data_IF_999981187601
#
_entry.id   IF_999981187601
#
_cell.length_a   1.000
_cell.length_b   1.000
_cell.length_c   1.000
_cell.angle_alpha   90.00
_cell.angle_beta   90.00
_cell.angle_gamma   90.00
#
_symmetry.space_group_name_H-M   'P 1'
#
loop_
_entity.id
_entity.type
_entity.pdbx_description
1 polymer ?
#
# COMPACT_ATOMS: atom_id res chain seq x y z
N UNK A 1 3.13 -42.96 -21.73
CA UNK A 1 2.81 -41.46 -20.86
C UNK A 1 4.32 -41.60 -19.77
N UNK A 2 4.20 -42.04 -19.03
CA UNK A 2 4.80 -42.00 -17.90
C UNK A 2 6.43 -42.22 -18.35
N UNK A 3 6.76 -42.80 -19.53
CA UNK A 3 8.50 -42.41 -20.17
C UNK A 3 8.61 -40.60 -20.57
N UNK A 4 7.78 -40.41 -20.91
CA UNK A 4 7.96 -38.67 -21.73
C UNK A 4 7.52 -37.48 -20.35
N UNK A 5 6.85 -37.70 -19.58
CA UNK A 5 6.96 -37.17 -18.03
C UNK A 5 8.22 -36.90 -17.74
N UNK A 6 8.63 -38.43 -17.74
CA UNK A 6 10.37 -38.77 -16.79
C UNK A 6 11.02 -38.12 -17.98
N UNK A 7 11.12 -37.69 -18.91
CA UNK A 7 12.17 -36.86 -19.70
C UNK A 7 11.54 -35.98 -19.53
N UNK A 8 10.87 -35.05 -19.64
CA UNK A 8 10.74 -33.77 -19.09
C UNK A 8 11.32 -33.35 -18.25
N UNK A 9 11.29 -34.05 -17.06
CA UNK A 9 11.78 -33.45 -15.60
C UNK A 9 13.33 -33.76 -15.71
N UNK A 10 13.60 -34.76 -16.50
CA UNK A 10 15.22 -34.69 -16.68
C UNK A 10 15.58 -33.79 -17.11
N UNK A 11 15.16 -33.20 -18.58
CA UNK A 11 15.28 -31.54 -19.32
C UNK A 11 15.33 -30.51 -18.64
N UNK A 12 14.37 -30.54 -17.38
CA UNK A 12 14.37 -29.27 -16.61
C UNK A 12 15.40 -29.26 -15.69
N UNK A 13 15.55 -30.60 -14.86
CA UNK A 13 16.68 -30.41 -14.04
C UNK A 13 17.89 -30.20 -14.29
N UNK A 14 18.52 -30.38 -16.03
CA UNK A 14 19.24 -30.36 -16.50
C UNK A 14 19.59 -28.86 -16.88
N UNK A 15 18.49 -28.10 -17.29
CA UNK A 15 18.37 -27.06 -17.93
C UNK A 15 18.51 -25.92 -16.23
N UNK A 16 17.96 -26.26 -15.39
CA UNK A 16 18.57 -25.57 -13.73
C UNK A 16 19.99 -25.92 -13.69
N UNK A 17 20.51 -26.90 -13.81
CA UNK A 17 22.53 -27.08 -13.92
C UNK A 17 23.27 -26.06 -14.74
N UNK A 18 22.58 -25.96 -15.76
CA UNK A 18 23.34 -25.00 -16.70
C UNK A 18 23.16 -23.51 -16.70
N UNK A 19 22.45 -23.07 -16.28
CA UNK A 19 22.34 -21.55 -15.74
C UNK A 19 23.60 -21.63 -14.90
N UNK A 20 24.53 -20.53 -15.51
CA UNK A 20 26.18 -20.01 -14.39
C UNK A 20 24.95 -19.80 -13.40
N UNK A 21 25.74 -20.22 -12.40
CA UNK A 21 25.85 -19.22 -11.08
C UNK A 21 26.75 -17.87 -11.23
N UNK A 22 26.35 -16.94 -12.04
CA UNK A 22 26.70 -16.09 -11.29
C UNK A 22 26.74 -15.86 -9.76
N UNK A 23 27.91 -16.00 -9.56
CA UNK A 23 28.10 -15.56 -7.93
C UNK A 23 27.69 -14.41 -7.49
N UNK A 24 26.28 -14.45 -7.17
CA UNK A 24 26.15 -12.92 -6.63
C UNK A 24 26.94 -13.27 -5.73
N UNK A 25 27.73 -12.16 -5.95
CA UNK A 25 28.51 -11.02 -5.00
C UNK A 25 27.49 -10.65 -3.65
N UNK A 26 27.80 -11.46 -2.82
CA UNK A 26 26.89 -10.97 -1.60
C UNK A 26 27.29 -9.90 -1.41
N UNK A 27 26.55 -8.94 -1.79
CA UNK A 27 26.46 -7.62 -2.17
C UNK A 27 25.89 -7.16 -0.28
N UNK A 28 27.25 -6.31 0.11
CA UNK A 28 27.27 -5.75 1.71
C UNK A 28 25.60 -5.37 1.65
N UNK A 29 25.43 -5.78 3.10
CA UNK A 29 24.10 -5.18 3.45
C UNK A 29 24.14 -3.70 3.43
N UNK A 30 23.27 -2.87 2.92
CA UNK A 30 23.31 -1.56 3.10
C UNK A 30 23.23 -0.92 4.85
N UNK A 31 24.44 0.30 4.38
CA UNK A 31 24.74 0.72 5.78
C UNK A 31 23.01 1.69 6.08
N UNK A 32 22.97 1.10 7.51
CA UNK A 32 21.79 1.78 8.29
C UNK A 32 21.39 3.15 8.00
N UNK A 33 20.58 3.44 7.99
CA UNK A 33 20.01 5.29 7.85
C UNK A 33 20.54 6.05 9.03
N UNK A 34 21.03 7.08 9.33
CA UNK A 34 21.98 7.62 10.38
C UNK A 34 20.87 8.39 11.17
N UNK A 35 19.68 8.88 10.68
CA UNK A 35 18.32 9.62 10.29
C UNK A 35 18.54 11.22 9.89
N UNK A 36 19.41 11.45 9.07
CA UNK A 36 19.46 12.60 8.61
C UNK A 36 19.15 12.57 7.19
N UNK A 37 19.35 14.30 6.79
CA UNK A 37 18.45 14.38 5.26
C UNK A 37 19.71 15.10 4.55
N UNK A 38 19.73 14.09 3.44
CA UNK A 38 20.90 15.38 2.58
C UNK A 38 20.12 15.47 1.24
N UNK A 39 19.57 16.66 1.31
CA UNK A 39 19.62 17.50 0.13
C UNK A 39 20.47 18.08 -1.13
N UNK A 40 21.91 17.71 -1.05
CA UNK A 40 22.64 18.19 -1.71
C UNK A 40 23.00 17.88 -3.23
N UNK A 41 21.93 17.11 -3.59
CA UNK A 41 22.29 16.12 -4.63
C UNK A 41 21.08 16.98 -5.68
N UNK A 42 20.12 17.66 -4.90
CA UNK A 42 18.99 18.58 -5.90
C UNK A 42 19.94 20.22 -5.68
N UNK A 43 20.69 20.63 -5.09
CA UNK A 43 20.86 22.02 -4.83
C UNK A 43 22.09 21.91 -6.26
N UNK A 44 21.27 23.39 -6.64
CA UNK A 44 22.29 23.46 -8.57
C UNK A 44 21.66 23.02 -9.73
N UNK A 45 21.27 21.31 -9.69
CA UNK A 45 20.33 20.51 -10.40
C UNK A 45 19.20 20.57 -10.39
N UNK A 46 17.98 21.56 -10.02
CA UNK A 46 16.91 22.02 -9.97
C UNK A 46 16.14 22.10 -11.34
N UNK A 47 17.21 22.06 -12.58
CA UNK A 47 16.69 21.90 -13.50
C UNK A 47 16.28 20.63 -14.72
N UNK A 48 17.37 19.71 -13.60
CA UNK A 48 17.38 18.25 -13.66
C UNK A 48 16.24 17.25 -13.81
N UNK A 49 16.17 16.63 -14.96
CA UNK A 49 14.62 15.85 -14.92
C UNK A 49 14.84 14.48 -14.20
N UNK A 50 15.83 13.69 -14.15
CA UNK A 50 16.06 12.15 -13.59
C UNK A 50 16.99 12.81 -12.53
N UNK A 51 16.76 12.12 -11.17
CA UNK A 51 17.89 11.72 -9.96
C UNK A 51 17.70 10.93 -9.55
N UNK A 52 19.28 10.02 -9.27
CA UNK A 52 19.52 9.15 -8.67
C UNK A 52 19.53 9.32 -7.38
N UNK A 53 19.06 8.32 -6.07
CA UNK A 53 18.86 7.81 -4.67
C UNK A 53 19.90 6.70 -5.16
N UNK A 54 20.87 7.08 -4.20
CA UNK A 54 22.15 6.11 -3.45
C UNK A 54 21.98 5.94 -1.99
N UNK A 55 21.62 6.34 -1.36
CA UNK A 55 21.41 6.64 0.21
C UNK A 55 20.23 6.79 0.75
N UNK A 56 20.10 6.09 1.72
CA UNK A 56 19.19 6.52 3.14
C UNK A 56 18.49 8.06 2.98
N UNK A 57 19.61 8.94 3.59
CA UNK A 57 19.81 9.98 3.23
C UNK A 57 19.32 10.62 2.67
N UNK A 58 19.59 10.51 1.20
CA UNK A 58 19.25 11.13 0.07
C UNK A 58 17.82 11.01 0.02
N UNK A 59 17.54 9.75 0.14
CA UNK A 59 15.60 9.14 0.17
C UNK A 59 15.10 10.11 1.83
N UNK A 60 15.61 10.35 2.43
CA UNK A 60 14.85 11.43 3.12
C UNK A 60 14.96 12.91 3.10
N UNK A 61 16.26 13.24 2.31
CA UNK A 61 16.25 14.31 1.16
C UNK A 61 15.28 14.63 0.07
N UNK A 62 14.87 13.61 -0.08
CA UNK A 62 13.44 13.73 -0.99
C UNK A 62 12.39 14.63 0.04
N UNK A 63 12.14 13.11 0.98
CA UNK A 63 10.76 13.79 1.63
C UNK A 63 10.71 15.28 2.36
N UNK A 64 12.16 15.18 2.59
CA UNK A 64 12.56 16.84 3.07
C UNK A 64 11.72 18.18 2.37
N UNK A 65 12.61 17.95 0.98
CA UNK A 65 12.41 18.72 -0.13
C UNK A 65 10.65 18.76 -0.51
N UNK A 66 9.89 17.77 -0.58
CA UNK A 66 8.81 17.59 -0.88
C UNK A 66 7.82 18.50 0.53
N UNK A 67 8.17 18.10 1.55
CA UNK A 67 7.47 18.20 2.68
C UNK A 67 7.48 19.80 3.13
N UNK A 68 8.37 20.52 2.99
CA UNK A 68 9.44 21.89 3.40
C UNK A 68 8.58 23.03 2.29
N UNK A 69 8.51 23.12 1.15
CA UNK A 69 8.27 24.05 0.22
C UNK A 69 7.20 23.45 -0.77
N UNK A 70 5.44 23.73 -0.30
CA UNK A 70 4.47 23.54 -0.90
C UNK A 70 4.20 24.11 -2.24
N UNK A 71 3.93 23.50 -3.02
CA UNK A 71 3.62 23.93 -4.15
C UNK A 71 4.84 24.03 -5.25
N UNK A 72 6.64 23.76 -4.94
CA UNK A 72 7.33 24.48 -5.13
C UNK A 72 8.56 23.01 -5.92
N UNK A 73 8.67 21.92 -5.14
CA UNK A 73 9.39 20.78 -5.36
C UNK A 73 8.49 19.78 -4.72
N UNK A 74 6.82 19.56 -5.92
CA UNK A 74 6.37 18.36 -5.65
C UNK A 74 6.72 17.15 -7.10
N UNK A 75 7.71 17.90 -7.85
CA UNK A 75 8.70 16.78 -8.64
C UNK A 75 7.71 16.80 -9.32
N UNK A 76 6.71 17.18 -9.64
CA UNK A 76 5.71 17.20 -11.28
C UNK A 76 7.19 17.06 -12.83
N UNK A 77 6.73 16.49 -13.59
CA UNK A 77 7.60 15.66 -14.12
C UNK A 77 8.75 15.52 -14.28
N UNK A 78 9.86 15.18 -13.09
CA UNK A 78 10.66 14.91 -12.37
C UNK A 78 10.73 13.63 -11.90
N UNK A 79 11.72 12.60 -12.73
CA UNK A 79 11.76 11.00 -11.92
C UNK A 79 12.91 11.18 -10.97
N UNK A 80 13.10 9.88 -10.11
CA UNK A 80 13.83 9.55 -9.27
C UNK A 80 14.31 7.93 -9.75
N UNK A 81 15.83 7.52 -9.71
CA UNK A 81 15.85 6.33 -9.96
C UNK A 81 16.45 5.87 -8.52
N UNK A 82 16.39 4.61 -8.28
CA UNK A 82 16.78 3.93 -6.68
C UNK A 82 18.46 2.98 -7.34
N UNK A 83 18.84 3.19 -7.32
CA UNK A 83 20.29 3.23 -7.29
C UNK A 83 21.00 1.76 -6.63
N UNK A 84 20.43 1.81 -5.57
CA UNK A 84 20.67 0.57 -4.20
C UNK A 84 19.63 0.37 -3.61
N UNK A 85 20.01 -1.22 -2.60
CA UNK A 85 19.18 -1.27 -1.65
C UNK A 85 19.23 -0.39 -0.50
N UNK A 86 17.87 -0.02 0.15
CA UNK A 86 18.41 0.92 1.50
C UNK A 86 17.83 0.23 2.60
N UNK A 87 18.35 0.43 3.83
CA UNK A 87 18.40 -0.13 4.76
C UNK A 87 17.47 1.63 5.88
N UNK A 88 16.11 1.71 6.53
CA UNK A 88 15.71 2.61 6.89
C UNK A 88 15.91 2.26 8.62
N UNK A 89 16.42 1.33 8.78
CA UNK A 89 16.47 0.66 10.57
C UNK A 89 17.07 2.02 11.30
N UNK A 90 16.60 2.11 12.69
CA UNK A 90 17.02 2.61 13.78
C UNK A 90 16.52 4.24 13.95
N UNK A 91 15.94 4.40 12.51
CA UNK A 91 15.03 5.99 13.45
C UNK A 91 13.75 5.73 12.23
N UNK A 92 12.99 6.71 12.90
CA UNK A 92 11.46 6.58 12.22
C UNK A 92 11.38 7.50 10.70
N UNK A 93 10.28 7.09 10.10
CA UNK A 93 10.43 7.74 8.78
C UNK A 93 9.37 8.61 9.17
N UNK A 94 9.78 9.56 8.10
CA UNK A 94 8.90 10.78 7.81
C UNK A 94 8.43 10.45 6.48
N UNK A 95 7.25 10.68 6.03
CA UNK A 95 6.65 9.91 4.56
C UNK A 95 7.43 11.19 3.41
N UNK A 96 7.32 10.82 2.77
CA UNK A 96 7.48 11.87 0.99
C UNK A 96 6.00 12.15 0.85
N UNK A 97 6.07 13.38 1.28
CA UNK A 97 4.58 13.85 0.87
C UNK A 97 3.36 13.89 2.45
N UNK A 98 3.27 14.93 2.56
CA UNK A 98 2.17 14.79 3.42
C UNK A 98 0.49 15.36 2.79
N UNK A 99 -0.34 14.43 4.38
CA UNK A 99 -1.77 15.04 3.42
C UNK A 99 -2.16 16.25 4.12
N UNK A 100 -2.79 17.07 3.08
CA UNK A 100 -3.50 17.97 3.32
C UNK A 100 -4.55 17.88 2.58
N UNK A 101 -5.56 16.52 3.15
CA UNK A 101 -6.87 16.34 2.14
C UNK A 101 -6.75 15.61 0.91
N UNK A 102 -5.94 14.49 0.71
CA UNK A 102 -5.84 13.62 -0.68
C UNK A 102 -6.28 14.84 -1.99
N UNK A 103 -6.57 15.93 -1.80
CA UNK A 103 -6.45 16.37 -3.33
C UNK A 103 -6.03 17.71 -3.62
N UNK A 104 -5.01 17.92 -3.05
CA UNK A 104 -4.10 18.69 -3.07
C UNK A 104 -3.05 18.69 -3.33
N UNK A 105 -2.33 18.87 -4.91
CA UNK A 105 -1.04 18.60 -5.07
C UNK A 105 0.48 19.55 -4.68
N UNK A 106 -0.14 19.91 -3.62
CA UNK A 106 0.93 20.64 -2.22
C UNK A 106 1.23 19.93 -1.57
N UNK A 107 2.69 19.70 -1.46
CA UNK A 107 2.77 18.56 -0.10
C UNK A 107 2.69 17.20 -1.02
N UNK A 108 2.63 17.04 -2.02
CA UNK A 108 2.67 15.60 -2.51
C UNK A 108 3.49 15.44 -3.38
N UNK A 109 4.05 14.32 -3.54
CA UNK A 109 5.07 13.51 -4.39
C UNK A 109 4.39 13.49 -5.83
N UNK A 110 4.40 14.09 -6.89
CA UNK A 110 3.99 14.18 -8.00
C UNK A 110 5.10 14.27 -9.32
N UNK A 111 6.21 13.54 -8.68
CA UNK A 111 6.92 12.86 -9.55
C UNK A 111 6.79 10.96 -10.18
N UNK A 112 7.87 9.99 -10.73
CA UNK A 112 7.61 8.98 -11.01
C UNK A 112 9.24 8.56 -10.21
N UNK A 113 8.68 7.48 -9.35
CA UNK A 113 9.64 6.96 -8.29
C UNK A 113 9.95 5.92 -8.51
N UNK A 114 10.86 5.52 -9.88
CA UNK A 114 11.51 4.24 -9.91
C UNK A 114 12.48 3.05 -8.97
N UNK A 115 11.90 2.41 -8.55
CA UNK A 115 12.73 1.46 -7.40
C UNK A 115 13.77 0.60 -8.34
N UNK A 116 13.80 0.82 -9.55
CA UNK A 116 15.14 -0.18 -10.79
C UNK A 116 15.00 -1.34 -10.14
N UNK A 117 13.86 -2.43 -9.31
CA UNK A 117 13.94 -3.83 -8.65
C UNK A 117 14.97 -3.36 -7.52
N UNK A 118 14.98 -2.43 -7.33
CA UNK A 118 15.92 -2.41 -5.33
C UNK A 118 14.49 -2.38 -4.19
N UNK A 119 15.41 -2.40 -3.22
CA UNK A 119 14.26 -2.95 -1.99
C UNK A 119 15.21 -2.21 -1.28
N UNK A 120 13.76 -1.13 -0.40
CA UNK A 120 13.90 -0.50 0.87
C UNK A 120 13.53 -1.14 2.10
N UNK A 121 14.67 -1.71 3.20
CA UNK A 121 14.23 -2.45 4.18
C UNK A 121 14.03 -1.73 5.39
N UNK A 122 12.85 -2.26 6.77
CA UNK A 122 13.19 -1.82 8.03
C UNK A 122 12.46 -0.26 7.99
N UNK A 123 11.39 -0.01 6.98
CA UNK A 123 10.88 1.03 7.54
C UNK A 123 9.87 0.92 8.49
N UNK A 124 10.33 2.32 9.59
CA UNK A 124 9.42 2.11 10.65
C UNK A 124 9.24 3.37 10.86
N UNK A 125 7.21 3.51 11.36
CA UNK A 125 7.08 4.36 11.92
C UNK A 125 6.03 4.35 13.25
N UNK A 126 6.26 4.39 14.47
CA UNK A 126 5.86 4.58 15.61
C UNK A 126 4.95 6.05 15.94
N UNK A 127 4.04 6.14 15.68
CA UNK A 127 2.93 7.50 15.83
C UNK A 127 2.37 6.95 17.61
N UNK A 128 3.56 7.06 18.16
CA UNK A 128 3.54 7.03 19.74
C UNK A 128 2.70 8.41 20.32
N UNK A 129 2.87 9.55 19.87
CA UNK A 129 2.81 10.92 20.11
C UNK A 129 1.13 11.63 20.00
N UNK A 130 0.82 11.92 21.09
CA UNK A 130 -0.80 12.19 21.26
C UNK A 130 -0.20 14.09 20.56
N UNK A 131 0.91 14.38 21.40
CA UNK A 131 1.34 15.88 21.17
C UNK A 131 1.51 16.15 19.50
N UNK A 132 2.13 15.16 18.70
CA UNK A 132 3.07 15.04 17.26
C UNK A 132 2.37 15.23 16.51
N UNK A 133 0.95 15.54 16.37
CA UNK A 133 0.29 16.49 15.05
C UNK A 133 0.99 17.39 15.38
N UNK A 134 2.60 17.49 14.40
CA UNK A 134 3.14 18.98 14.16
C UNK A 134 2.23 19.82 13.55
N UNK A 135 0.95 20.12 13.83
CA UNK A 135 0.21 21.49 13.08
C UNK A 135 1.13 22.36 12.21
N UNK A 136 2.85 22.59 13.34
CA UNK A 136 3.02 23.63 12.76
C UNK A 136 4.02 23.50 10.87
N UNK A 137 4.47 21.90 11.09
CA UNK A 137 5.41 21.49 9.98
C UNK A 137 4.27 20.48 9.43
N UNK A 138 2.69 19.67 9.92
CA UNK A 138 2.07 18.97 8.92
C UNK A 138 2.89 17.34 8.08
N UNK A 139 3.10 17.19 9.25
CA UNK A 139 4.72 15.81 8.87
C UNK A 139 3.52 14.70 9.24
N UNK A 140 3.50 13.87 8.33
CA UNK A 140 2.98 12.33 8.22
C UNK A 140 4.30 11.11 8.58
N UNK A 141 4.32 10.26 9.70
CA UNK A 141 5.24 9.43 10.17
C UNK A 141 4.43 7.98 9.44
N UNK A 142 3.80 7.51 8.75
CA UNK A 142 3.68 6.53 8.42
C UNK A 142 4.90 5.78 6.73
N UNK A 143 3.30 5.62 5.99
CA UNK A 143 4.27 4.86 4.84
C UNK A 143 5.45 5.21 4.25
N UNK A 144 5.82 4.91 2.99
CA UNK A 144 7.62 5.55 2.52
C UNK A 144 6.97 6.48 1.75
N UNK A 145 5.60 6.53 1.36
CA UNK A 145 5.22 7.65 0.75
C UNK A 145 3.75 8.69 1.46
N UNK A 146 3.87 9.63 2.71
CA UNK A 146 2.13 10.02 2.92
C UNK A 146 1.24 10.40 1.50
N UNK A 147 1.47 10.92 0.55
CA UNK A 147 0.66 11.29 -0.87
C UNK A 147 1.18 11.43 -1.67
N UNK A 148 0.85 11.03 -2.71
CA UNK A 148 1.55 10.82 -4.38
C UNK A 148 -0.37 11.24 -4.74
N UNK A 149 0.37 12.42 -5.96
CA UNK A 149 -0.92 13.03 -6.80
C UNK A 149 0.19 12.93 -8.62
N UNK A 150 -1.62 12.63 -9.14
CA UNK A 150 -0.94 12.06 -10.71
C UNK A 150 0.29 11.84 -10.91
N UNK A 151 1.10 10.92 -10.21
CA UNK A 151 2.63 10.27 -10.05
C UNK A 151 2.25 9.07 -10.35
N UNK A 152 3.78 8.44 -10.15
CA UNK A 152 3.79 6.93 -10.47
C UNK A 152 5.27 6.18 -9.82
N UNK A 153 4.85 5.05 -9.53
CA UNK A 153 5.65 4.37 -8.14
C UNK A 153 5.53 3.02 -9.31
N UNK A 154 6.85 2.57 -9.38
CA UNK A 154 7.18 1.03 -9.94
C UNK A 154 8.42 0.60 -9.49
N UNK A 155 8.60 -0.87 -9.90
CA UNK A 155 9.82 -1.80 -9.50
C UNK A 155 10.22 -1.43 -8.45
N UNK A 156 9.46 -1.26 -7.50
CA UNK A 156 10.12 -1.16 -6.07
C UNK A 156 9.88 -2.54 -4.92
N UNK A 157 10.79 -2.83 -3.79
CA UNK A 157 10.53 -3.55 -2.75
C UNK A 157 10.32 -2.97 -1.67
N UNK A 158 9.52 -3.15 -0.68
CA UNK A 158 9.26 -2.79 0.56
C UNK A 158 9.59 -3.74 1.63
N UNK A 159 10.49 -4.14 1.98
CA UNK A 159 10.65 -5.38 3.27
C UNK A 159 11.13 -4.97 4.77
N UNK A 160 10.28 -6.35 5.46
CA UNK A 160 10.29 -5.57 7.27
C UNK A 160 9.75 -4.49 7.45
N UNK A 161 8.62 -3.74 6.73
CA UNK A 161 8.41 -2.50 7.32
C UNK A 161 6.94 -2.68 8.59
N UNK A 162 7.33 -1.92 9.62
CA UNK A 162 6.53 -1.75 10.38
C UNK A 162 5.79 -0.47 11.05
N UNK A 163 4.93 -0.46 10.59
CA UNK A 163 3.67 0.56 11.03
C UNK A 163 2.65 0.55 12.19
N UNK A 164 3.00 1.48 12.80
CA UNK A 164 2.02 1.46 13.78
C UNK A 164 1.45 2.43 14.58
N UNK A 165 -0.34 3.10 14.29
CA UNK A 165 -0.94 4.17 14.57
C UNK A 165 -1.35 4.53 16.16
N UNK A 166 -0.77 5.36 16.13
CA UNK A 166 -1.95 5.82 17.53
C UNK A 166 -3.03 6.04 18.04
N UNK A 167 -3.58 5.21 19.18
CA UNK A 167 -4.70 5.22 19.36
C UNK A 167 -6.06 6.89 19.06
N UNK A 168 -4.98 7.89 19.05
CA UNK A 168 -5.63 8.76 18.78
C UNK A 168 -5.37 9.71 17.42
N UNK A 169 -4.55 8.89 16.80
CA UNK A 169 -4.44 9.52 15.46
C UNK A 169 -5.72 10.27 14.87
N UNK A 170 -5.82 11.55 14.23
CA UNK A 170 -6.78 11.88 13.83
C UNK A 170 -6.83 11.82 12.32
N UNK A 171 -5.56 12.13 11.82
CA UNK A 171 -4.72 12.90 10.56
C UNK A 171 -5.23 12.89 9.24
N UNK A 172 -5.38 11.42 9.14
CA UNK A 172 -6.00 11.09 7.82
C UNK A 172 -6.64 9.31 8.30
N UNK A 173 -7.79 8.76 7.50
CA UNK A 173 -8.20 7.51 7.80
C UNK A 173 -7.37 6.42 6.94
N UNK A 174 -6.79 6.52 6.00
CA UNK A 174 -6.05 5.42 4.67
C UNK A 174 -4.38 5.56 5.33
N UNK A 175 -3.68 4.48 5.82
CA UNK A 175 -2.62 3.93 6.10
C UNK A 175 -2.10 3.07 5.20
N UNK A 176 -0.83 2.76 4.39
CA UNK A 176 -0.35 1.61 3.69
C UNK A 176 1.56 1.79 4.23
N UNK A 177 1.66 0.85 3.45
CA UNK A 177 3.05 0.27 3.89
C UNK A 177 4.03 0.99 2.48
N UNK A 178 3.56 1.51 1.35
CA UNK A 178 3.77 1.74 0.43
C UNK A 178 3.41 3.39 0.49
N UNK A 179 2.18 3.79 -0.12
CA UNK A 179 1.15 4.52 0.17
C UNK A 179 0.17 5.31 0.90
N UNK A 180 0.00 6.10 1.81
CA UNK A 180 -1.41 6.29 2.67
C UNK A 180 -2.27 6.97 1.56
N UNK A 181 -1.70 7.86 1.18
CA UNK A 181 -3.13 8.66 0.11
C UNK A 181 -2.89 8.40 -1.46
N UNK A 182 -3.02 7.84 -2.42
CA UNK A 182 -2.87 7.99 -3.55
C UNK A 182 -4.57 8.60 -4.70
N UNK A 183 -3.58 9.50 -5.29
CA UNK A 183 -4.66 10.48 -6.16
C UNK A 183 -4.78 10.18 -7.82
N UNK A 184 -5.27 10.28 -8.29
CA UNK A 184 -5.05 10.24 -9.82
C UNK A 184 -3.44 9.27 -10.42
N UNK A 185 -3.01 8.44 -9.81
CA UNK A 185 -1.94 7.93 -9.79
C UNK A 185 -1.60 6.19 -10.06
N UNK A 186 -0.57 6.11 -10.68
CA UNK A 186 0.20 4.78 -10.84
C UNK A 186 0.98 3.92 -9.94
N UNK A 187 0.50 2.58 -9.53
CA UNK A 187 1.63 1.77 -9.05
C UNK A 187 2.22 0.52 -9.76
N UNK A 188 3.19 0.06 -10.08
CA UNK A 188 3.24 -0.96 -11.28
C UNK A 188 4.76 -1.81 -10.32
N UNK A 189 4.07 -2.96 -10.73
CA UNK A 189 5.63 -4.43 -10.17
C UNK A 189 6.18 -3.69 -9.14
N UNK A 190 5.45 -3.41 -7.64
CA UNK A 190 5.92 -3.23 -6.50
C UNK A 190 5.43 -4.24 -5.33
N UNK A 191 6.14 -4.33 -4.28
CA UNK A 191 5.77 -5.31 -3.29
C UNK A 191 5.99 -4.85 -1.86
N UNK A 192 5.15 -4.94 -0.65
CA UNK A 192 5.20 -5.03 0.74
C UNK A 192 5.28 -5.86 1.39
N UNK A 193 6.46 -5.99 1.94
CA UNK A 193 6.42 -7.05 3.50
C UNK A 193 5.70 -6.26 4.91
N UNK A 194 5.58 -7.05 5.83
CA UNK A 194 6.01 -6.38 7.59
C UNK A 194 4.34 -6.15 8.13
N UNK A 195 4.27 -5.34 8.92
CA UNK A 195 3.04 -5.11 9.59
C UNK A 195 2.39 -3.93 9.40
N UNK A 196 1.25 -3.79 9.56
CA UNK A 196 0.78 -2.12 9.97
C UNK A 196 -0.35 -2.54 10.68
N UNK A 197 0.01 -1.67 11.71
CA UNK A 197 -1.31 -1.93 13.27
C UNK A 197 -2.16 -0.86 13.30
N UNK A 198 -3.33 -1.26 13.17
CA UNK A 198 -4.41 0.57 13.12
C UNK A 198 -4.64 1.24 14.83
N UNK A 199 -4.81 2.31 14.92
CA UNK A 199 -5.18 2.46 16.18
C UNK A 199 -6.77 2.36 16.85
N UNK A 200 -6.32 2.14 17.67
CA UNK A 200 -7.95 1.83 18.31
C UNK A 200 -9.44 2.80 18.87
N UNK A 201 -9.02 4.07 18.38
CA UNK A 201 -9.90 5.28 18.67
C UNK A 201 -10.64 5.82 17.80
N UNK A 202 -9.77 5.83 16.15
CA UNK A 202 -10.48 6.35 15.03
C UNK A 202 -10.96 5.41 13.86
N UNK A 203 -11.46 5.30 13.37
CA UNK A 203 -11.82 4.57 11.89
C UNK A 203 -10.49 4.97 11.16
N UNK A 204 -10.22 4.03 10.53
CA UNK A 204 -8.80 3.72 9.42
C UNK A 204 -9.62 2.50 8.42
N UNK A 205 -8.66 2.91 6.75
CA UNK A 205 -8.38 2.02 5.88
C UNK A 205 -6.97 1.83 5.88
N UNK A 206 -6.81 0.12 5.84
CA UNK A 206 -5.15 0.09 5.97
C UNK A 206 -5.53 -1.06 4.57
N UNK A 207 -4.38 -0.91 4.15
CA UNK A 207 -3.85 -1.65 3.12
C UNK A 207 -2.51 -2.14 2.95
N UNK A 208 -1.97 -3.80 2.33
CA UNK A 208 -0.70 -3.50 2.66
C UNK A 208 0.09 -2.86 1.63
N UNK A 209 -0.37 -2.51 0.53
CA UNK A 209 0.33 -1.32 -0.48
C UNK A 209 -0.44 0.19 -0.26
N UNK A 210 -1.33 0.37 -0.23
CA UNK A 210 -2.21 1.31 -0.10
C UNK A 210 -3.08 1.90 0.64
N UNK A 211 -3.47 2.91 1.68
CA UNK A 211 -4.30 2.80 2.33
C UNK A 211 -5.61 3.30 1.90
N UNK A 212 -5.45 4.35 1.19
CA UNK A 212 -6.51 4.86 0.49
C UNK A 212 -6.53 5.47 -1.23
N UNK A 213 -7.68 5.40 -1.86
CA UNK A 213 -7.19 5.80 -3.26
C UNK A 213 -8.18 7.39 -3.62
N UNK A 214 -8.11 7.77 -4.79
CA UNK A 214 -8.71 8.87 -5.15
C UNK A 214 -8.88 8.75 -6.30
N UNK A 215 -9.60 9.94 -7.21
CA UNK A 215 -9.29 10.12 -8.48
C UNK A 215 -9.44 8.52 -9.32
N UNK A 216 -8.96 8.57 -10.44
CA UNK A 216 -8.63 7.37 -11.42
C UNK A 216 -7.44 6.81 -10.87
N UNK A 217 -6.88 5.64 -10.36
CA UNK A 217 -5.81 5.12 -9.92
C UNK A 217 -5.87 3.86 -10.86
N UNK A 218 -4.59 3.20 -10.96
CA UNK A 218 -4.07 1.99 -11.35
C UNK A 218 -2.80 1.14 -10.68
N UNK A 219 -3.31 -0.04 -10.15
CA UNK A 219 -2.16 -0.62 -9.04
C UNK A 219 -2.37 -2.50 -10.89
N UNK A 220 -1.43 -2.25 -10.76
CA UNK A 220 -0.55 -3.86 -11.43
C UNK A 220 0.82 -4.79 -11.03
N UNK A 221 0.59 -5.92 -11.18
CA UNK A 221 1.52 -6.63 -11.41
C UNK A 221 2.12 -6.41 -9.55
N UNK A 222 1.64 -6.03 -9.00
CA UNK A 222 1.68 -5.78 -7.39
C UNK A 222 1.45 -7.22 -5.97
N UNK A 223 2.38 -7.26 -5.20
CA UNK A 223 2.01 -8.04 -4.14
C UNK A 223 2.21 -7.62 -2.56
N UNK A 224 1.86 -8.51 -2.28
CA UNK A 224 1.72 -7.83 -0.29
C UNK A 224 1.46 -9.04 0.17
N UNK A 225 2.23 -9.70 1.15
CA UNK A 225 2.65 -10.79 2.16
C UNK A 225 2.60 -9.51 3.61
N UNK A 226 2.23 -9.01 4.04
CA UNK A 226 1.77 -8.08 5.03
C UNK A 226 0.89 -8.28 5.74
N UNK A 227 1.04 -8.22 7.16
CA UNK A 227 -0.01 -8.58 8.57
C UNK A 227 -0.66 -6.95 8.22
N UNK A 228 -1.79 -7.30 8.19
CA UNK A 228 -2.74 -5.99 8.52
C UNK A 228 -3.82 -6.24 9.75
N UNK A 229 -3.54 -5.42 10.96
CA UNK A 229 -4.00 -5.39 11.79
C UNK A 229 -5.49 -4.35 11.77
N UNK A 230 -6.73 -4.80 11.85
CA UNK A 230 -7.44 -3.77 12.25
C UNK A 230 -7.81 -3.79 13.90
N UNK A 231 -8.08 -2.05 14.37
CA UNK A 231 -7.49 -2.65 16.35
C UNK A 231 -9.01 -0.94 16.97
N UNK A 232 -9.76 -0.66 15.72
CA UNK A 232 -10.58 -0.19 16.25
C UNK A 232 -11.43 -0.65 17.02
N UNK A 233 -11.59 0.14 18.29
CA UNK A 233 -12.53 -0.67 19.66
C UNK A 233 -13.63 0.46 20.12
N UNK A 234 -13.79 1.77 19.43
CA UNK A 234 -14.72 2.26 19.87
C UNK A 234 -16.43 2.63 19.43
N UNK A 235 -17.07 2.34 20.34
CA UNK A 235 -18.11 1.67 19.80
C UNK A 235 -19.27 2.59 19.59
N UNK A 236 -18.80 3.75 20.08
CA UNK A 236 -19.85 5.22 19.80
C UNK A 236 -18.92 6.23 18.38
N UNK A 237 -18.73 5.57 17.55
CA UNK A 237 -18.20 6.04 16.24
C UNK A 237 -19.10 7.42 16.07
N UNK A 238 -17.97 8.00 15.47
CA UNK A 238 -18.52 9.46 14.75
C UNK A 238 -19.80 9.51 13.98
N UNK A 239 -19.61 8.42 13.32
CA UNK A 239 -21.33 7.95 12.81
C UNK A 239 -21.81 6.82 13.49
N UNK A 240 -22.92 7.21 14.41
CA UNK A 240 -23.88 6.23 15.03
C UNK A 240 -24.36 5.20 13.89
N UNK A 241 -24.37 5.35 12.74
CA UNK A 241 -24.73 4.40 12.07
C UNK A 241 -23.83 3.00 11.52
N UNK A 242 -24.72 2.25 11.93
CA UNK A 242 -24.21 0.84 11.62
C UNK A 242 -23.85 0.55 10.07
N UNK A 243 -24.27 0.92 9.18
CA UNK A 243 -23.83 0.53 7.69
C UNK A 243 -22.92 1.21 7.14
N UNK A 244 -22.03 1.79 7.91
CA UNK A 244 -20.67 2.40 8.17
C UNK A 244 -19.96 1.40 8.67
N UNK A 245 -18.67 0.85 7.95
CA UNK A 245 -17.24 -0.03 8.61
C UNK A 245 -16.75 0.93 9.02
N UNK A 246 -16.02 0.60 10.44
CA UNK A 246 -15.27 1.39 11.12
C UNK A 246 -13.70 1.30 10.76
N UNK A 247 -13.03 0.46 10.48
CA UNK A 247 -12.34 -0.31 9.17
C UNK A 247 -12.57 -1.04 8.23
N UNK A 248 -11.27 -0.09 7.58
CA UNK A 248 -11.26 -1.13 6.20
C UNK A 248 -9.75 -1.67 5.90
N UNK A 249 -9.88 -3.07 5.40
CA UNK A 249 -8.57 -3.87 5.56
C UNK A 249 -8.93 -4.57 4.56
N UNK A 250 -8.11 -3.99 3.10
CA UNK A 250 -7.32 -4.66 2.52
C UNK A 250 -5.94 -5.02 2.33
N UNK A 251 -5.40 -6.27 1.54
CA UNK A 251 -4.38 -7.08 1.78
C UNK A 251 -3.76 -6.44 0.21
N UNK A 252 -4.17 -5.71 -0.62
CA UNK A 252 -3.81 -4.40 -1.76
C UNK A 252 -3.99 -3.37 -1.25
N UNK A 253 -5.21 -2.77 -1.38
CA UNK A 253 -5.76 -1.43 -1.16
C UNK A 253 -6.68 -1.54 0.25
N UNK A 254 -6.49 -0.47 1.17
CA UNK A 254 -7.67 -0.65 2.49
C UNK A 254 -9.01 0.18 1.99
N UNK A 255 -8.96 1.20 1.10
CA UNK A 255 -10.26 1.93 0.30
C UNK A 255 -10.26 2.46 -0.44
N UNK A 256 -10.98 2.05 -1.64
CA UNK A 256 -11.38 3.10 -3.03
C UNK A 256 -12.62 4.63 -1.99
N UNK A 257 -12.17 5.80 -1.82
CA UNK A 257 -13.06 6.71 -1.68
C UNK A 257 -13.86 7.46 -3.00
N UNK A 258 -12.77 7.63 -4.34
CA UNK A 258 -13.42 8.47 -5.15
C UNK A 258 -12.41 8.13 -6.00
N UNK A 259 -13.23 8.40 -7.35
CA UNK A 259 -12.69 7.75 -8.80
C UNK A 259 -12.78 6.76 -9.13
N UNK A 260 -12.07 6.04 -10.32
CA UNK A 260 -12.09 4.61 -10.77
C UNK A 260 -10.90 4.21 -10.28
N UNK A 261 -10.76 2.86 -9.81
CA UNK A 261 -9.84 2.11 -9.59
C UNK A 261 -9.82 1.10 -10.28
N UNK A 262 -8.66 0.55 -10.99
CA UNK A 262 -8.22 -0.44 -11.21
C UNK A 262 -6.99 -1.00 -10.85
N UNK A 263 -7.38 -2.69 -10.02
CA UNK A 263 -6.55 -3.29 -9.73
C UNK A 263 -6.31 -4.66 -10.25
N UNK A 264 -5.15 -4.66 -10.97
CA UNK A 264 -5.09 -6.27 -11.78
C UNK A 264 -3.65 -6.77 -11.77
N UNK A 265 -3.72 -8.10 -11.55
CA UNK A 265 -2.21 -8.34 -11.88
C UNK A 265 -1.78 -8.94 -10.41
N UNK A 266 -2.58 -8.65 -9.51
CA UNK A 266 -1.98 -8.37 -8.06
C UNK A 266 -2.10 -9.62 -7.20
N UNK A 267 -1.43 -9.95 -5.74
CA UNK A 267 -1.30 -11.02 -5.24
C UNK A 267 -1.05 -10.77 -3.94
N UNK A 268 -2.10 -11.60 -2.93
CA UNK A 268 -2.17 -11.02 -1.52
C UNK A 268 -1.94 -12.54 -0.89
N UNK A 269 -0.94 -12.75 0.13
CA UNK A 269 -0.58 -14.02 1.23
C UNK A 269 0.00 -13.24 2.31
N UNK A 270 -0.69 -12.68 2.33
CA UNK A 270 -0.19 -11.81 4.02
C UNK A 270 -1.25 -12.53 5.21
N UNK A 271 -1.23 -11.37 6.03
CA UNK A 271 -2.70 -11.59 7.15
C UNK A 271 -3.11 -10.65 7.55
N UNK A 272 -4.31 -10.92 7.60
CA UNK A 272 -5.47 -9.61 7.98
C UNK A 272 -5.79 -9.99 9.32
N UNK A 273 -5.89 -9.40 10.75
CA UNK A 273 -6.26 -9.58 11.79
C UNK A 273 -7.15 -9.12 12.23
N UNK A 274 -8.67 -9.28 12.75
CA UNK A 274 -9.98 -7.87 12.87
C UNK A 274 -9.86 -8.18 14.30
N UNK A 275 -9.40 -7.10 14.88
CA UNK A 275 -9.96 -6.88 15.91
C UNK A 275 -10.73 -5.88 16.32
N UNK A 276 -11.41 -5.04 15.82
CA UNK A 276 -12.34 -3.94 15.27
C UNK A 276 -13.32 -4.33 16.00
N UNK A 277 -14.43 -3.46 16.31
CA UNK A 277 -15.65 -3.99 16.48
C UNK A 277 -16.74 -3.44 15.42
N UNK A 278 -15.90 -3.60 14.08
CA UNK A 278 -16.81 -3.14 13.15
C UNK A 278 -15.71 -2.76 12.11
N UNK A 279 -15.50 -3.98 11.00
CA UNK A 279 -14.76 -4.08 9.91
C UNK A 279 -14.94 -4.58 8.79
N UNK A 280 -14.91 -4.15 7.55
CA UNK A 280 -14.73 -5.00 6.45
C UNK A 280 -12.88 -5.59 5.92
N UNK A 281 -13.21 -6.48 5.70
CA UNK A 281 -12.12 -6.95 5.75
C UNK A 281 -11.80 -7.92 4.22
N UNK A 282 -10.83 -7.62 3.60
CA UNK A 282 -10.85 -8.41 2.39
C UNK A 282 -9.22 -8.60 1.96
N UNK A 283 -9.00 -9.50 0.96
CA UNK A 283 -7.60 -10.16 0.74
C UNK A 283 -7.14 -8.78 -0.96
N UNK A 284 -7.83 -8.41 -1.47
CA UNK A 284 -7.36 -7.27 -2.26
C UNK A 284 -7.90 -5.70 -2.14
N UNK A 285 -9.11 -5.62 -1.82
CA UNK A 285 -9.63 -4.16 -1.06
C UNK A 285 -11.10 -4.24 -0.21
N UNK A 286 -10.33 -3.29 0.67
CA UNK A 286 -11.36 -3.58 2.02
C UNK A 286 -12.62 -2.82 2.25
N UNK A 287 -12.40 -1.82 1.25
CA UNK A 287 -13.85 -1.39 0.82
C UNK A 287 -13.82 -0.47 -0.63
N UNK A 288 -15.35 -0.31 -1.12
CA UNK A 288 -15.30 0.58 -2.29
C UNK A 288 -16.50 1.46 -2.13
N UNK A 289 -16.34 2.85 -2.13
CA UNK A 289 -17.71 3.81 -2.32
C UNK A 289 -17.30 5.09 -1.47
N UNK A 290 -18.16 6.12 -1.03
CA UNK A 290 -18.11 6.85 -0.46
C UNK A 290 -19.17 6.74 0.21
N UNK A 291 -18.30 7.25 1.82
CA UNK A 291 -19.19 7.05 3.20
C UNK A 291 -20.48 8.36 3.10
N UNK A 292 -20.54 9.24 2.39
CA UNK A 292 -21.49 10.43 2.09
C UNK A 292 -22.64 10.37 1.34
N UNK A 293 -22.19 10.33 -0.51
CA UNK A 293 -22.58 10.53 -1.23
C UNK A 293 -22.61 9.45 -2.38
N UNK A 294 -23.59 8.64 -2.84
CA UNK A 294 -23.28 7.91 -4.13
C UNK A 294 -22.26 8.78 -5.20
N UNK A 295 -21.49 7.87 -5.63
CA UNK A 295 -20.16 8.81 -6.41
C UNK A 295 -20.22 7.46 -7.79
N UNK A 296 -20.12 8.26 -8.76
CA UNK A 296 -19.79 7.33 -10.11
C UNK A 296 -18.63 6.64 -10.16
N UNK A 297 -18.13 5.88 -9.55
CA UNK A 297 -17.27 5.16 -9.19
C UNK A 297 -17.29 4.14 -9.56
N UNK A 298 -15.91 3.46 -10.34
CA UNK A 298 -16.33 2.15 -10.85
C UNK A 298 -14.67 1.55 -10.58
N UNK A 299 -14.69 0.37 -9.81
CA UNK A 299 -14.15 -0.60 -9.57
C UNK A 299 -13.50 -1.64 -10.44
N UNK A 300 -12.09 -1.59 -10.89
CA UNK A 300 -12.20 -2.87 -12.07
C UNK A 300 -10.83 -4.10 -11.34
N UNK A 301 -11.30 -4.83 -10.88
CA UNK A 301 -10.35 -5.98 -10.02
C UNK A 301 -10.17 -7.36 -10.78
N UNK A 302 -9.05 -7.37 -11.61
CA UNK A 302 -8.82 -8.43 -12.57
C UNK A 302 -7.57 -9.40 -12.49
N UNK A 303 -7.49 -10.32 -12.77
CA UNK A 303 -6.40 -11.67 -12.80
C UNK A 303 -5.44 -11.28 -11.31
N UNK A 304 -6.43 -10.92 -10.33
CA UNK A 304 -5.69 -11.44 -8.71
C UNK A 304 -5.99 -12.34 -8.22
N UNK A 305 -5.25 -12.79 -6.95
CA UNK A 305 -4.82 -13.98 -6.73
C UNK A 305 -5.03 -13.49 -5.24
N UNK A 306 -5.49 -14.43 -4.02
CA UNK A 306 -5.22 -14.28 -2.63
C UNK A 306 -5.01 -16.13 -2.47
N UNK A 307 -4.07 -15.88 -1.34
CA UNK A 307 -3.43 -17.41 -1.32
C UNK A 307 -3.54 -17.52 0.02
N UNK A 308 -3.68 -16.93 1.20
CA UNK A 308 -3.56 -16.72 2.56
C UNK A 308 -4.51 -17.38 3.08
N UNK A 309 -4.45 -18.60 3.81
CA UNK A 309 -5.19 -18.86 4.68
C UNK A 309 -5.80 -18.73 6.23
N UNK A 310 -5.03 -17.01 6.43
CA UNK A 310 -5.32 -16.39 7.62
C UNK A 310 -6.05 -15.39 7.23
N UNK A 311 -7.40 -15.26 6.73
CA UNK A 311 -7.95 -13.63 6.24
C UNK A 311 -9.04 -13.44 7.60
N UNK A 312 -8.72 -12.80 8.44
CA UNK A 312 -9.51 -13.09 9.86
C UNK A 312 -10.74 -12.80 9.28
N UNK A 313 -11.58 -13.56 10.04
CA UNK A 313 -13.85 -12.93 9.86
C UNK A 313 -13.90 -11.52 10.31
N UNK A 314 -14.50 -10.74 9.53
CA UNK A 314 -15.01 -9.78 10.16
C UNK A 314 -16.24 -9.76 11.58
N UNK A 315 -16.46 -8.44 11.77
CA UNK A 315 -16.92 -8.35 13.22
C UNK A 315 -18.52 -9.66 12.84
N UNK A 316 -18.78 -10.28 12.07
CA UNK A 316 -20.04 -10.83 11.89
C UNK A 316 -19.84 -12.57 11.69
N UNK A 317 -17.88 -12.39 11.58
CA UNK A 317 -17.57 -14.19 11.20
C UNK A 317 -17.38 -14.36 9.81
N UNK A 318 -17.31 -13.35 9.06
CA UNK A 318 -17.32 -13.84 7.43
C UNK A 318 -15.83 -13.23 7.13
N UNK A 319 -16.01 -13.86 6.18
CA UNK A 319 -14.28 -13.44 4.93
C UNK A 319 -14.61 -13.08 3.62
N UNK A 320 -14.07 -12.28 3.38
CA UNK A 320 -14.04 -11.78 2.30
C UNK A 320 -12.50 -12.36 1.50
N UNK A 321 -12.74 -12.30 0.11
CA UNK A 321 -11.17 -12.81 -0.35
C UNK A 321 -10.88 -11.21 -1.22
N UNK A 322 -11.87 -10.96 -1.99
CA UNK A 322 -11.75 -10.12 -3.34
C UNK A 322 -12.00 -8.58 -2.84
N UNK A 323 -13.20 -8.18 -2.61
CA UNK A 323 -13.29 -7.22 -1.93
C UNK A 323 -14.62 -7.15 -1.66
N UNK A 324 -15.14 -5.93 -0.55
CA UNK A 324 -15.71 -5.62 -0.17
C UNK A 324 -16.69 -4.35 -1.06
N UNK A 325 -17.62 -4.69 -1.89
CA UNK A 325 -17.76 -3.71 -2.67
C UNK A 325 -19.66 -2.72 -2.58
N UNK A 326 -19.36 -1.69 -2.19
CA UNK A 326 -20.87 -1.03 -1.46
C UNK A 326 -21.73 -1.15 -3.16
N UNK A 327 -21.30 -1.07 -4.01
CA UNK A 327 -22.14 -0.82 -5.60
C UNK A 327 -21.49 -1.80 -6.57
N UNK A 328 -22.31 -2.86 -6.18
CA UNK A 328 -21.29 -4.13 -7.37
C UNK A 328 -22.12 -3.53 -8.70
N UNK A 329 -22.86 -3.05 -9.58
CA UNK A 329 -22.96 -2.40 -10.54
C UNK A 329 -22.07 -1.35 -10.97
N UNK A 330 -21.37 -1.22 -10.38
CA UNK A 330 -20.19 -0.22 -11.00
C UNK A 330 -18.97 -0.92 -10.82
N UNK A 331 -19.21 -2.41 -10.50
CA UNK A 331 -17.47 -3.07 -10.25
C UNK A 331 -17.32 -4.24 -11.25
N UNK A 332 -16.26 -4.40 -11.78
CA UNK A 332 -16.17 -5.47 -12.47
C UNK A 332 -14.71 -6.24 -12.00
N UNK A 333 -15.22 -7.49 -11.88
CA UNK A 333 -14.48 -8.58 -11.02
C UNK A 333 -14.49 -9.75 -11.91
N UNK A 334 -13.14 -9.97 -12.63
CA UNK A 334 -12.78 -10.86 -13.52
C UNK A 334 -11.55 -11.50 -13.35
N UNK A 335 -11.89 -13.13 -13.30
CA UNK A 335 -10.11 -14.32 -13.54
C UNK A 335 -9.59 -14.06 -12.03
N UNK A 336 -10.08 -13.53 -10.91
CA UNK A 336 -9.16 -13.68 -9.83
C UNK A 336 -9.86 -15.05 -9.32
N UNK A 337 -8.46 -15.57 -8.48
CA UNK A 337 -8.47 -16.91 -7.48
C UNK A 337 -8.33 -16.68 -6.31
N UNK A 338 -8.96 -17.64 -5.37
CA UNK A 338 -8.74 -17.30 -3.66
C UNK A 338 -8.96 -18.86 -3.49
N UNK A 339 -8.23 -19.45 -2.25
CA UNK A 339 -8.50 -20.93 -1.56
C UNK A 339 -10.05 -20.94 -1.53
N UNK A 340 -10.44 -22.72 -2.13
CA UNK A 340 -11.37 -22.90 -1.79
C UNK A 340 -12.01 -22.80 -0.51
N UNK A 341 -13.41 -22.64 0.27
CA UNK A 341 -13.51 -23.22 1.43
C UNK A 341 -13.78 -21.63 2.89
N UNK A 342 -14.03 -20.71 2.27
CA UNK A 342 -14.64 -19.33 2.99
C UNK A 342 -15.88 -19.54 3.16
N UNK A 343 -16.16 -18.91 4.41
CA UNK A 343 -17.91 -18.60 4.16
C UNK A 343 -18.20 -17.60 3.21
N UNK A 344 -18.44 -17.51 1.99
CA UNK A 344 -19.00 -16.19 1.46
C UNK A 344 -20.45 -15.60 1.65
N UNK A 345 -19.67 -14.64 2.28
CA UNK A 345 -20.92 -13.67 3.16
C UNK A 345 -21.70 -12.56 1.92
N UNK A 346 -23.10 -12.66 2.42
CA UNK A 346 -24.03 -11.65 0.97
C UNK A 346 -24.63 -10.94 2.66
N UNK A 347 -24.33 -9.74 2.62
CA UNK A 347 -24.41 -8.52 3.41
C UNK A 347 -25.95 -8.08 2.56
N UNK A 348 -27.00 -8.03 2.91
CA UNK A 348 -27.84 -7.29 2.49
C UNK A 348 -28.24 -5.98 3.30
N UNK A 349 -27.73 -4.70 2.97
CA UNK A 349 -27.91 -4.28 1.49
C UNK A 349 -26.68 -4.36 0.61
N UNK A 350 -25.41 -4.87 1.22
CA UNK A 350 -24.44 -4.38 0.72
C UNK A 350 -23.93 -5.70 -0.12
N UNK A 351 -23.79 -5.96 -1.99
CA UNK A 351 -23.57 -7.42 -2.33
C UNK A 351 -21.91 -7.56 -2.51
N UNK A 352 -21.54 -8.82 -2.44
CA UNK A 352 -20.55 -9.38 -2.45
C UNK A 352 -20.22 -10.15 -3.59
N UNK A 353 -19.29 -9.77 -4.31
CA UNK A 353 -19.05 -10.09 -5.91
C UNK A 353 -17.31 -11.02 -5.92
N UNK A 354 -17.81 -12.38 -5.76
CA UNK A 354 -16.79 -13.14 -5.61
C UNK A 354 -16.72 -13.72 -7.58
N UNK A 355 -15.85 -13.64 -8.12
CA UNK A 355 -15.50 -14.14 -9.53
C UNK A 355 -15.14 -15.96 -9.89
N UNK A 356 -15.95 -16.39 -10.28
CA UNK A 356 -15.69 -17.95 -10.39
C UNK A 356 -15.04 -18.11 -11.45
N UNK A 357 -13.46 -18.49 -11.50
CA UNK A 357 -12.83 -19.07 -12.59
C UNK A 357 -13.30 -20.46 -13.15
N UNK A 358 -13.72 -20.59 -14.43
CA UNK A 358 -14.60 -21.41 -15.22
C UNK A 358 -13.11 -22.07 -15.88
#
# INVERSE_FOLDING_TARGET
>A
MKKRIASLLAALALCLTLLPMAAFAEDAAPDAWDGTADTSWYVGHESDTVYHITTAEQLAGLAQLVNTAPGTTNFQGKSFVLENDLDLSGHEWISIGTVSGGTDPEYSFCGVFDGNGHVISNLYSHDSDTDNYDEANNLLRNALFGNVYDGEIKNLGIDNAEIWIDPYDNSAPGKGLLVDWMSGSKITNCWTSGSITGGSKMEQSLGGLVGVTFRDCTISGCYSTATITGNYTNSTGYYNDPTYASDALGGIVGAQLDGNLTISDCWFNGTIVVKSVQASAAGIIGFTGDFSTPTNNSTTISNCLVTTPDMGADSNGNTCWIGYLVDPDTCTVTNNLWPSGGNNYDPSPLEYIDSTVT
#
